data_IF_486454433647
#
_entry.id   IF_486454433647
#
_cell.length_a   1.000
_cell.length_b   1.000
_cell.length_c   1.000
_cell.angle_alpha   90.00
_cell.angle_beta   90.00
_cell.angle_gamma   90.00
#
_symmetry.space_group_name_H-M   'P 1'
#
loop_
_entity.id
_entity.type
_entity.pdbx_description
1 polymer ?
#
# COMPACT_ATOMS: atom_id res chain seq x y z
N UNK A 1 -23.98 -33.68 35.83
CA UNK A 1 -24.47 -34.68 34.34
C UNK A 1 -24.66 -34.21 33.68
N UNK A 2 -24.30 -34.45 32.22
CA UNK A 2 -24.56 -34.82 31.20
C UNK A 2 -25.56 -33.42 30.09
N UNK A 3 -24.57 -33.05 29.02
CA UNK A 3 -23.94 -33.14 27.75
C UNK A 3 -25.01 -33.19 26.89
N UNK A 4 -24.78 -32.52 26.37
CA UNK A 4 -24.99 -32.71 24.03
C UNK A 4 -26.45 -33.14 23.85
N UNK A 5 -27.13 -33.50 22.62
CA UNK A 5 -26.62 -32.63 21.48
C UNK A 5 -27.71 -33.33 20.27
N UNK A 6 -27.45 -32.76 19.23
CA UNK A 6 -28.09 -32.97 17.76
C UNK A 6 -29.77 -32.11 17.57
N UNK A 7 -30.13 -31.66 16.11
CA UNK A 7 -29.29 -32.11 15.35
C UNK A 7 -30.46 -31.46 14.08
N UNK A 8 -30.05 -31.11 13.00
CA UNK A 8 -30.71 -31.55 11.48
C UNK A 8 -31.91 -30.71 11.67
N UNK A 9 -31.86 -29.31 10.20
CA UNK A 9 -32.85 -29.25 9.56
C UNK A 9 -32.66 -28.33 8.79
N UNK A 10 -32.05 -29.04 7.53
CA UNK A 10 -31.78 -28.96 6.17
C UNK A 10 -32.80 -28.32 5.43
N UNK A 11 -33.04 -27.45 4.46
CA UNK A 11 -34.46 -27.50 3.41
C UNK A 11 -35.38 -27.10 3.26
N UNK A 12 -35.21 -25.48 3.83
CA UNK A 12 -36.57 -24.70 3.49
C UNK A 12 -36.00 -24.07 2.14
N UNK A 13 -37.06 -24.53 0.84
CA UNK A 13 -36.98 -23.55 -0.41
C UNK A 13 -36.43 -23.76 -1.29
N UNK A 14 -36.25 -24.85 -2.10
CA UNK A 14 -36.14 -25.60 -3.55
C UNK A 14 -36.89 -26.84 -3.46
N UNK A 15 -37.45 -26.81 -5.45
CA UNK A 15 -38.08 -27.35 -5.93
C UNK A 15 -37.47 -28.90 -6.29
N UNK A 16 -38.75 -29.71 -6.20
CA UNK A 16 -38.27 -31.51 -5.72
C UNK A 16 -37.40 -32.61 -6.45
N UNK A 17 -36.48 -32.43 -7.03
CA UNK A 17 -34.97 -33.15 -7.37
C UNK A 17 -33.96 -33.19 -7.50
N UNK A 18 -33.68 -32.59 -6.31
CA UNK A 18 -32.39 -33.16 -5.99
C UNK A 18 -31.95 -33.36 -4.31
N UNK A 19 -32.67 -33.83 -3.44
CA UNK A 19 -32.67 -34.76 -2.13
C UNK A 19 -32.88 -36.17 -2.61
N UNK A 20 -31.51 -37.26 -3.14
CA UNK A 20 -31.26 -38.52 -2.52
C UNK A 20 -29.83 -38.59 -3.02
N UNK A 21 -30.02 -40.00 -2.26
CA UNK A 21 -28.36 -40.37 -1.74
C UNK A 21 -27.55 -40.08 -1.25
N UNK A 22 -27.80 -40.56 0.20
CA UNK A 22 -26.44 -40.70 1.58
C UNK A 22 -25.68 -42.00 0.85
N UNK A 23 -24.29 -41.76 1.34
CA UNK A 23 -23.35 -42.21 2.50
C UNK A 23 -23.24 -43.77 2.29
N UNK A 24 -22.05 -44.14 2.06
CA UNK A 24 -21.54 -45.46 2.71
C UNK A 24 -19.74 -44.96 1.60
N UNK A 25 -18.68 -45.55 2.46
CA UNK A 25 -18.54 -45.73 3.92
C UNK A 25 -17.21 -45.97 3.63
N UNK A 26 -16.46 -45.80 4.92
CA UNK A 26 -14.72 -46.13 5.20
C UNK A 26 -14.40 -47.29 4.78
N UNK A 27 -13.28 -47.73 4.40
CA UNK A 27 -12.58 -48.78 5.00
C UNK A 27 -12.50 -50.00 4.05
N UNK A 28 -11.98 -50.39 2.83
CA UNK A 28 -11.00 -51.90 2.43
C UNK A 28 -9.92 -51.30 1.96
N UNK A 29 -8.85 -51.68 1.92
CA UNK A 29 -7.26 -52.31 1.13
C UNK A 29 -6.61 -51.99 -0.06
N UNK A 30 -6.06 -51.03 0.58
CA UNK A 30 -4.71 -51.48 1.08
C UNK A 30 -4.12 -52.60 -0.86
N UNK A 31 -3.42 -51.95 -1.54
CA UNK A 31 -2.16 -52.44 -2.00
C UNK A 31 -1.78 -52.25 -3.29
N UNK A 32 -0.59 -52.29 -3.65
CA UNK A 32 0.47 -52.36 -5.00
C UNK A 32 -0.09 -50.87 -6.09
N UNK A 33 1.08 -50.14 -6.14
CA UNK A 33 1.98 -50.01 -7.01
C UNK A 33 3.57 -49.40 -6.65
N UNK A 34 4.14 -49.29 -6.77
CA UNK A 34 5.53 -48.56 -6.58
C UNK A 34 6.40 -48.63 -7.53
N UNK A 35 6.21 -47.27 -8.46
CA UNK A 35 7.39 -46.83 -9.51
C UNK A 35 7.52 -45.20 -9.02
N UNK A 36 8.48 -44.39 -9.61
CA UNK A 36 8.87 -43.38 -9.10
C UNK A 36 8.66 -42.01 -9.37
N UNK A 37 8.69 -40.86 -8.67
CA UNK A 37 8.59 -39.44 -8.56
C UNK A 37 10.35 -39.35 -8.74
N UNK A 38 9.89 -38.95 -10.61
CA UNK A 38 10.98 -37.87 -10.95
C UNK A 38 11.16 -36.30 -10.22
N UNK A 39 12.60 -36.11 -10.60
CA UNK A 39 12.95 -34.68 -9.61
C UNK A 39 11.98 -33.27 -10.35
N UNK A 40 11.04 -33.47 -9.41
CA UNK A 40 10.72 -31.77 -9.37
C UNK A 40 11.49 -30.69 -8.89
N UNK A 41 12.69 -30.58 -9.66
CA UNK A 41 13.25 -29.26 -9.22
C UNK A 41 12.68 -28.30 -8.33
N UNK A 42 13.37 -28.16 -7.30
CA UNK A 42 12.74 -27.10 -6.46
C UNK A 42 13.28 -25.84 -7.09
N UNK A 43 12.38 -25.11 -7.44
CA UNK A 43 13.10 -23.68 -8.38
C UNK A 43 13.16 -22.88 -6.79
N UNK A 44 14.39 -22.56 -6.36
CA UNK A 44 15.16 -22.32 -5.66
C UNK A 44 14.96 -20.84 -6.48
N UNK A 45 13.92 -19.95 -5.71
CA UNK A 45 14.45 -18.36 -6.15
C UNK A 45 15.33 -18.02 -5.50
N UNK A 46 16.69 -17.72 -6.38
CA UNK A 46 17.57 -17.08 -5.77
C UNK A 46 16.92 -15.86 -5.59
N UNK A 47 17.16 -14.93 -3.96
CA UNK A 47 16.90 -13.60 -3.99
C UNK A 47 18.50 -12.97 -4.46
N UNK A 48 18.33 -12.85 -5.74
CA UNK A 48 19.19 -11.88 -6.32
C UNK A 48 18.33 -10.60 -5.65
N UNK A 49 19.25 -9.39 -5.54
CA UNK A 49 19.29 -8.08 -4.67
C UNK A 49 17.92 -7.82 -6.18
N UNK A 50 16.74 -7.95 -5.87
CA UNK A 50 16.22 -8.35 -7.11
C UNK A 50 15.90 -6.68 -7.68
N UNK A 51 15.91 -6.20 -8.84
CA UNK A 51 15.62 -4.99 -9.62
C UNK A 51 14.38 -4.58 -9.18
N UNK A 52 14.30 -3.23 -8.48
CA UNK A 52 12.83 -2.64 -8.53
C UNK A 52 11.76 -2.59 -9.46
N UNK A 53 10.98 -2.52 -9.25
CA UNK A 53 9.60 -3.00 -10.47
C UNK A 53 10.09 -1.58 -11.38
N UNK A 54 9.73 -2.38 -12.32
CA UNK A 54 9.35 -1.32 -13.41
C UNK A 54 8.28 -1.67 -14.46
N UNK A 55 7.37 -0.68 -15.42
CA UNK A 55 6.19 -0.93 -16.15
C UNK A 55 6.71 0.09 -17.18
N UNK A 56 6.31 -0.70 -18.62
CA UNK A 56 6.18 -0.07 -19.65
C UNK A 56 4.73 0.67 -20.59
N UNK A 57 4.53 1.12 -21.22
CA UNK A 57 3.05 1.05 -22.15
C UNK A 57 1.95 1.95 -21.65
N UNK A 58 2.48 2.52 -20.57
CA UNK A 58 1.22 2.90 -19.35
C UNK A 58 0.96 4.35 -19.97
N UNK A 59 -0.33 4.25 -19.84
CA UNK A 59 -1.01 5.67 -20.05
C UNK A 59 -0.53 6.94 -19.08
N UNK A 60 -0.29 8.00 -19.56
CA UNK A 60 0.61 8.82 -18.99
C UNK A 60 -0.31 10.18 -19.07
N UNK A 61 -1.06 10.61 -18.01
CA UNK A 61 -1.82 12.15 -18.31
C UNK A 61 -1.46 13.08 -17.83
N UNK A 62 -2.03 14.30 -17.77
CA UNK A 62 -1.88 15.55 -16.88
C UNK A 62 -3.02 16.37 -15.57
N UNK A 63 -2.41 16.12 -14.92
CA UNK A 63 -3.51 16.15 -13.60
C UNK A 63 -4.02 17.55 -13.46
N UNK A 64 -2.70 18.17 -13.04
CA UNK A 64 -2.82 19.86 -12.63
C UNK A 64 -2.07 20.60 -12.39
N UNK A 65 -1.38 21.95 -12.30
CA UNK A 65 -0.13 21.99 -11.92
C UNK A 65 0.27 22.12 -10.55
N UNK A 66 -0.47 21.59 -9.97
CA UNK A 66 0.03 21.24 -8.30
C UNK A 66 -0.99 20.07 -8.02
N UNK A 67 -0.37 19.39 -6.85
CA UNK A 67 -0.97 18.29 -5.98
C UNK A 67 -2.05 18.83 -5.09
N UNK A 68 -3.19 18.40 -4.70
CA UNK A 68 -4.27 17.94 -3.93
C UNK A 68 -3.27 17.64 -2.68
N UNK A 69 -3.94 18.02 -1.32
CA UNK A 69 -3.19 17.29 -0.22
C UNK A 69 -3.60 15.80 -0.25
N UNK A 70 -4.88 15.54 -0.93
CA UNK A 70 -5.14 14.33 -1.03
C UNK A 70 -4.75 12.70 -1.47
N UNK A 71 -5.32 11.58 -1.69
CA UNK A 71 -4.90 10.31 -1.75
C UNK A 71 -4.19 9.65 -0.82
N UNK A 72 -2.75 10.19 -0.87
CA UNK A 72 -1.59 9.62 0.31
C UNK A 72 -1.47 10.64 0.92
N UNK A 73 -2.47 11.93 1.37
CA UNK A 73 -1.65 12.46 2.61
C UNK A 73 -0.72 12.90 2.52
N UNK A 74 0.27 13.27 1.88
CA UNK A 74 2.01 13.57 2.33
C UNK A 74 2.21 14.59 3.13
N UNK A 75 3.01 14.33 4.19
CA UNK A 75 3.55 15.15 5.58
C UNK A 75 3.99 16.61 4.66
N UNK A 76 3.62 17.87 5.40
CA UNK A 76 4.42 18.84 5.26
C UNK A 76 5.61 18.64 5.69
N UNK A 77 6.67 18.46 5.19
CA UNK A 77 8.30 18.19 5.38
C UNK A 77 9.21 18.74 4.29
N UNK A 78 10.50 18.76 4.89
CA UNK A 78 11.41 19.20 3.99
C UNK A 78 11.75 17.95 2.38
N UNK A 79 11.22 17.78 1.26
CA UNK A 79 11.32 17.26 0.51
C UNK A 79 12.27 17.31 -1.02
N UNK A 80 13.34 16.56 -1.30
CA UNK A 80 14.23 16.37 -2.02
C UNK A 80 13.75 16.37 -3.13
N UNK A 81 12.56 15.48 -3.41
CA UNK A 81 11.60 15.41 -4.86
C UNK A 81 10.82 16.76 -5.24
N UNK A 82 10.41 17.17 -6.23
CA UNK A 82 9.77 18.42 -6.88
C UNK A 82 8.50 17.97 -7.15
N UNK A 83 8.77 17.06 -8.13
CA UNK A 83 7.62 15.96 -9.00
C UNK A 83 6.89 15.54 -7.85
N UNK A 84 5.48 15.24 -8.78
CA UNK A 84 4.67 14.28 -7.82
C UNK A 84 3.79 13.87 -9.21
N UNK A 85 3.04 12.32 -8.88
CA UNK A 85 1.91 11.78 -9.94
C UNK A 85 1.15 11.13 -8.79
N UNK A 86 -0.14 10.93 -9.46
CA UNK A 86 -1.17 9.56 -8.73
C UNK A 86 -0.85 8.80 -9.68
N UNK A 87 -1.25 7.51 -9.10
CA UNK A 87 -1.43 6.07 -9.63
C UNK A 87 -2.48 5.96 -9.82
N UNK A 88 -2.99 5.24 -10.45
CA UNK A 88 -3.95 4.45 -11.19
C UNK A 88 -3.82 3.10 -11.05
N UNK A 89 -5.08 1.93 -11.43
CA UNK A 89 -4.91 0.96 -11.64
C UNK A 89 -4.78 0.36 -12.60
N UNK A 90 -4.83 1.03 -14.06
CA UNK A 90 -4.92 0.13 -15.68
C UNK A 90 -4.06 -0.96 -15.44
N UNK A 91 -4.38 -1.79 -16.20
CA UNK A 91 -3.78 -3.03 -16.05
C UNK A 91 -2.40 -3.62 -16.54
N UNK A 92 -1.54 -2.99 -17.25
CA UNK A 92 0.06 -2.70 -17.42
C UNK A 92 0.44 -1.81 -16.65
N UNK A 93 -0.14 -1.61 -15.38
CA UNK A 93 0.40 -1.21 -13.84
C UNK A 93 1.08 -2.07 -12.83
N UNK A 94 0.96 -2.97 -13.16
CA UNK A 94 1.44 -4.47 -12.58
C UNK A 94 1.46 -4.25 -10.92
N UNK A 95 2.58 -4.20 -10.29
CA UNK A 95 3.14 -3.96 -9.28
C UNK A 95 3.13 -2.27 -8.82
N UNK A 96 3.23 -1.69 -9.78
CA UNK A 96 3.04 -0.29 -9.31
C UNK A 96 1.60 0.10 -9.56
N UNK A 97 0.23 -0.70 -9.99
CA UNK A 97 -0.97 -0.30 -9.47
C UNK A 97 -1.22 0.34 -8.39
N UNK A 98 -2.08 1.60 -7.99
CA UNK A 98 -1.89 2.10 -6.22
C UNK A 98 -2.12 1.45 -5.57
N UNK A 99 -1.74 1.36 -4.53
CA UNK A 99 -1.87 0.87 -3.51
C UNK A 99 -1.38 1.73 -1.98
N UNK A 100 -1.83 1.61 -0.96
CA UNK A 100 -1.40 2.88 0.21
C UNK A 100 0.07 3.17 0.28
N UNK A 101 0.80 1.36 0.08
CA UNK A 101 2.16 0.78 0.36
C UNK A 101 3.30 1.69 -0.60
N UNK A 102 2.34 2.58 -1.69
CA UNK A 102 3.35 3.00 -2.53
C UNK A 102 3.32 4.97 -2.20
N UNK A 103 2.37 5.22 -1.45
CA UNK A 103 2.24 6.70 -0.79
C UNK A 103 3.72 7.28 -0.50
N UNK A 104 4.36 8.22 -0.84
CA UNK A 104 5.33 8.72 -0.77
C UNK A 104 6.82 8.54 -1.39
N UNK A 105 6.61 7.37 -1.71
CA UNK A 105 7.86 6.51 -2.76
C UNK A 105 8.13 7.12 -3.80
N UNK A 106 8.96 7.04 -3.97
CA UNK A 106 9.67 8.54 -5.42
C UNK A 106 9.71 6.99 -6.53
N UNK A 107 8.90 7.33 -7.92
CA UNK A 107 8.82 6.81 -8.65
C UNK A 107 9.67 7.89 -9.77
N UNK A 108 10.56 6.57 -11.01
CA UNK A 108 11.01 7.47 -12.03
C UNK A 108 10.13 7.49 -13.23
N UNK A 109 9.76 8.85 -14.22
CA UNK A 109 8.54 8.69 -14.95
C UNK A 109 9.30 9.03 -16.47
N UNK A 110 9.20 8.40 -17.76
CA UNK A 110 9.68 8.69 -19.01
C UNK A 110 9.04 8.71 -19.77
N UNK A 111 8.34 9.61 -20.64
CA UNK A 111 7.22 9.48 -21.49
C UNK A 111 7.97 10.05 -23.16
N UNK A 112 9.24 9.86 -23.17
CA UNK A 112 9.96 10.31 -24.35
C UNK A 112 10.51 11.59 -24.51
N UNK A 113 10.56 12.44 -23.28
CA UNK A 113 10.76 13.33 -23.00
C UNK A 113 12.24 13.22 -21.57
N UNK A 114 12.68 13.81 -20.58
CA UNK A 114 13.48 13.73 -19.55
C UNK A 114 13.07 12.99 -18.41
N UNK A 115 13.66 11.58 -18.09
CA UNK A 115 13.27 10.85 -17.25
C UNK A 115 13.59 11.22 -15.84
N UNK A 116 12.26 11.64 -15.21
CA UNK A 116 11.68 13.22 -13.91
C UNK A 116 11.45 11.75 -12.62
N UNK A 117 11.99 12.38 -11.57
CA UNK A 117 11.58 11.54 -10.63
C UNK A 117 10.33 12.47 -9.70
N UNK A 118 9.75 11.46 -9.30
CA UNK A 118 8.55 12.34 -8.90
C UNK A 118 7.98 11.37 -7.39
N UNK A 119 6.89 12.13 -6.54
CA UNK A 119 6.71 11.36 -5.36
C UNK A 119 5.69 10.95 -5.70
N UNK A 120 5.07 9.60 -5.41
CA UNK A 120 3.62 9.12 -5.54
C UNK A 120 2.51 9.98 -4.54
N UNK A 121 2.03 11.01 -4.41
CA UNK A 121 1.52 12.20 -3.71
C UNK A 121 -0.31 11.82 -4.19
N UNK A 122 -0.53 11.27 -4.79
CA UNK A 122 -2.38 10.78 -4.50
C UNK A 122 -2.59 9.60 -5.61
N UNK A 123 -4.08 9.54 -5.79
CA UNK A 123 -4.57 8.62 -6.64
C UNK A 123 -5.69 8.81 -7.78
N UNK A 124 -5.60 8.33 -9.13
CA UNK A 124 -6.17 8.92 -9.94
C UNK A 124 -7.22 7.83 -10.38
N UNK A 125 -8.67 8.36 -10.61
CA UNK A 125 -9.66 7.24 -11.02
C UNK A 125 -9.75 5.71 -10.44
N UNK A 126 -9.47 5.58 -8.76
CA UNK A 126 -9.37 4.50 -8.23
C UNK A 126 -10.68 3.62 -8.73
N UNK A 127 -10.48 1.87 -8.75
CA UNK A 127 -11.89 1.49 -9.48
C UNK A 127 -11.72 1.87 -10.77
N UNK A 128 -11.35 2.43 -11.13
CA UNK A 128 -11.14 2.37 -13.13
C UNK A 128 -9.67 2.15 -13.44
N UNK A 129 -9.88 1.32 -14.53
CA UNK A 129 -8.49 0.65 -15.24
C UNK A 129 -8.19 1.85 -16.19
N UNK A 130 -8.29 3.19 -16.52
CA UNK A 130 -8.18 3.99 -17.24
C UNK A 130 -7.10 4.52 -16.61
N UNK A 131 -7.03 4.99 -15.52
CA UNK A 131 -5.87 5.81 -15.29
C UNK A 131 -4.66 4.84 -14.65
N UNK A 132 -3.17 5.17 -16.11
CA UNK A 132 -2.07 5.02 -15.26
C UNK A 132 -1.17 5.84 -13.73
N UNK A 133 -0.71 6.71 -14.92
CA UNK A 133 0.48 7.67 -14.53
C UNK A 133 -0.54 9.13 -14.56
N UNK A 134 -0.89 10.24 -13.44
CA UNK A 134 -1.30 11.11 -13.55
C UNK A 134 -0.37 12.40 -12.94
N UNK A 135 0.30 13.24 -14.05
CA UNK A 135 1.42 14.00 -12.93
C UNK A 135 0.50 15.54 -13.55
N UNK A 136 1.88 16.23 -12.29
CA UNK A 136 1.27 17.50 -12.08
C UNK A 136 2.58 18.04 -13.49
N UNK A 137 2.44 19.71 -13.55
CA UNK A 137 3.23 20.49 -14.32
C UNK A 137 4.92 19.68 -14.12
N UNK A 138 5.33 20.27 -13.15
CA UNK A 138 6.49 20.24 -12.83
C UNK A 138 7.01 18.45 -12.85
N UNK A 139 6.09 17.69 -13.19
CA UNK A 139 6.60 16.67 -13.85
C UNK A 139 6.33 15.94 -15.37
N UNK A 140 4.99 16.43 -15.83
CA UNK A 140 4.62 16.39 -16.85
C UNK A 140 5.32 16.81 -17.97
N UNK A 141 5.98 18.43 -18.01
CA UNK A 141 6.95 18.75 -18.97
C UNK A 141 8.41 18.37 -19.18
N UNK A 142 9.01 18.06 -18.08
CA UNK A 142 10.62 17.70 -18.12
C UNK A 142 9.79 15.97 -18.73
N UNK A 143 9.26 15.22 -18.08
CA UNK A 143 8.76 13.28 -18.76
C UNK A 143 8.54 13.40 -20.04
N UNK A 144 8.02 14.62 -20.40
CA UNK A 144 7.26 14.66 -21.89
C UNK A 144 7.74 15.30 -22.81
N UNK A 145 8.50 16.19 -22.23
CA UNK A 145 9.46 17.13 -23.52
C UNK A 145 8.61 17.94 -23.71
N UNK A 146 7.72 18.57 -22.57
CA UNK A 146 7.08 19.75 -22.76
C UNK A 146 5.83 19.50 -23.84
N UNK A 147 5.24 18.29 -24.30
CA UNK A 147 4.32 18.24 -25.06
C UNK A 147 3.09 18.88 -24.71
N UNK A 148 1.76 18.78 -25.37
CA UNK A 148 0.27 19.75 -24.77
C UNK A 148 -0.24 18.63 -24.00
N UNK A 149 -0.97 19.19 -22.92
CA UNK A 149 -1.48 18.39 -21.84
C UNK A 149 -2.34 17.40 -23.13
N UNK A 150 -2.28 16.27 -22.12
CA UNK A 150 -3.37 14.80 -22.99
C UNK A 150 -2.75 13.40 -22.19
N UNK A 151 -3.13 12.77 -23.52
CA UNK A 151 -2.18 11.18 -23.05
C UNK A 151 -1.27 10.97 -24.15
N UNK A 152 -0.33 10.41 -23.21
CA UNK A 152 1.13 9.62 -23.44
C UNK A 152 1.40 8.36 -23.27
N UNK A 153 2.40 8.04 -24.15
CA UNK A 153 2.79 6.39 -23.27
C UNK A 153 4.07 6.47 -22.53
N UNK A 154 3.66 6.04 -21.52
CA UNK A 154 5.40 5.93 -20.34
C UNK A 154 6.07 5.09 -19.80
N UNK A 155 6.80 4.76 -19.62
CA UNK A 155 7.72 3.86 -18.80
C UNK A 155 7.64 4.80 -17.42
N UNK A 156 7.65 3.70 -16.09
CA UNK A 156 7.94 3.85 -15.07
C UNK A 156 8.58 2.82 -14.32
N UNK A 157 9.53 3.51 -13.07
CA UNK A 157 10.16 2.37 -12.23
C UNK A 157 9.89 3.25 -10.68
N UNK A 158 10.29 2.00 -9.84
CA UNK A 158 10.06 2.39 -8.47
C UNK A 158 11.51 2.87 -8.10
N UNK A 159 12.22 4.05 -7.17
CA UNK A 159 13.34 4.18 -7.17
C UNK A 159 13.71 3.87 -5.46
N UNK A 160 15.42 3.32 -4.73
CA UNK A 160 15.27 3.92 -3.83
C UNK A 160 15.53 5.04 -3.15
N UNK A 161 15.12 6.20 -3.81
CA UNK A 161 15.55 7.75 -3.63
C UNK A 161 14.22 7.88 -2.17
N UNK A 162 14.72 8.56 -1.32
CA UNK A 162 14.10 8.98 -0.66
C UNK A 162 13.52 10.63 -0.40
N UNK A 163 12.09 10.65 -0.09
CA UNK A 163 11.28 11.56 -0.91
C UNK A 163 11.62 13.33 0.07
N UNK A 164 12.06 12.68 1.02
CA UNK A 164 11.94 13.44 2.52
C UNK A 164 13.63 13.89 2.92
N UNK A 165 14.10 15.07 3.06
CA UNK A 165 15.25 14.92 3.65
C UNK A 165 15.66 14.25 5.18
N UNK A 166 16.22 13.98 5.39
CA UNK A 166 16.62 13.36 6.43
C UNK A 166 17.05 12.00 6.70
N UNK A 167 16.62 11.44 7.80
CA UNK A 167 17.10 10.37 8.15
C UNK A 167 15.97 9.05 7.25
N UNK A 168 16.42 8.07 7.41
CA UNK A 168 15.62 6.60 6.96
C UNK A 168 14.36 6.53 7.79
N UNK A 169 13.05 6.02 7.50
CA UNK A 169 11.90 5.49 8.36
C UNK A 169 12.10 6.47 9.30
N UNK A 170 11.39 8.08 9.06
CA UNK A 170 10.61 8.91 9.42
C UNK A 170 9.20 8.90 9.33
N UNK A 171 8.60 8.42 11.19
CA UNK A 171 7.26 8.57 11.15
C UNK A 171 6.86 10.11 11.60
N UNK A 172 5.42 9.92 10.46
CA UNK A 172 4.64 11.41 10.81
C UNK A 172 3.15 10.78 11.29
N UNK A 173 2.27 11.91 11.84
CA UNK A 173 1.18 12.06 12.19
C UNK A 173 0.22 12.57 10.71
N UNK A 174 -0.82 11.54 10.47
CA UNK A 174 -1.28 12.41 9.28
C UNK A 174 -1.99 13.48 9.73
N UNK A 175 -1.79 14.59 8.23
CA UNK A 175 -1.72 15.65 8.60
C UNK A 175 -3.40 16.15 8.25
N UNK A 176 -3.98 15.73 7.68
CA UNK A 176 -5.36 15.71 7.37
C UNK A 176 -6.29 15.34 8.36
N UNK A 177 -6.00 14.40 9.71
CA UNK A 177 -6.57 13.88 10.43
C UNK A 177 -6.06 15.52 11.51
N UNK A 178 -4.96 16.70 11.19
CA UNK A 178 -5.34 17.42 11.96
C UNK A 178 -6.02 18.93 11.38
N UNK A 179 -6.49 18.56 10.61
CA UNK A 179 -7.12 20.01 9.47
C UNK A 179 -8.80 19.80 9.36
N UNK A 180 -9.87 19.19 11.02
CA UNK A 180 -10.88 19.12 10.92
C UNK A 180 -10.62 18.94 12.53
N UNK A 181 -12.20 19.81 13.07
CA UNK A 181 -12.24 19.42 14.58
C UNK A 181 -12.29 18.75 15.22
N UNK A 182 -12.15 17.16 14.16
CA UNK A 182 -11.70 15.87 15.05
C UNK A 182 -10.33 15.94 15.58
N UNK A 183 -9.84 17.20 15.95
CA UNK A 183 -8.36 17.00 16.96
C UNK A 183 -9.07 16.15 18.23
N UNK A 184 -10.29 15.78 18.33
CA UNK A 184 -10.61 14.69 19.44
C UNK A 184 -9.96 12.96 18.94
N UNK A 185 -9.18 13.09 17.91
CA UNK A 185 -8.67 11.99 17.27
C UNK A 185 -7.60 11.23 17.27
N UNK A 186 -6.59 12.12 18.27
CA UNK A 186 -5.41 11.73 18.49
C UNK A 186 -5.56 11.68 20.00
N UNK A 187 -5.62 10.58 20.82
CA UNK A 187 -5.81 10.10 22.21
C UNK A 187 -4.82 9.37 22.93
N UNK A 188 -4.63 9.18 23.70
CA UNK A 188 -3.75 7.51 24.42
C UNK A 188 -4.31 6.77 23.65
N UNK A 189 -5.74 6.32 22.86
CA UNK A 189 -6.33 5.28 22.40
C UNK A 189 -6.61 4.99 21.45
N UNK A 190 -6.70 6.16 20.83
CA UNK A 190 -6.69 6.62 19.23
C UNK A 190 -5.52 7.04 18.41
N UNK A 191 -4.31 6.71 17.21
CA UNK A 191 -3.94 7.41 16.39
C UNK A 191 -3.51 7.25 14.99
N UNK A 192 -3.30 7.92 14.41
CA UNK A 192 -2.64 7.97 12.55
C UNK A 192 -1.46 8.29 12.44
N UNK A 193 -0.88 7.40 12.24
CA UNK A 193 0.64 7.64 11.67
C UNK A 193 1.13 6.77 10.95
N UNK A 194 2.01 7.38 9.99
CA UNK A 194 2.64 6.62 9.01
C UNK A 194 4.22 6.68 9.09
N UNK A 195 4.49 5.56 8.18
CA UNK A 195 6.33 5.55 8.13
C UNK A 195 6.86 5.73 6.87
N UNK A 196 7.58 7.02 6.71
CA UNK A 196 7.76 7.32 5.11
C UNK A 196 9.68 7.43 5.33
N UNK A 197 10.27 7.79 4.37
CA UNK A 197 11.65 7.80 3.75
C UNK A 197 11.93 6.47 4.03
N UNK A 198 11.22 5.22 3.64
CA UNK A 198 11.85 3.74 3.61
C UNK A 198 13.01 3.74 2.29
N UNK A 199 13.15 4.19 1.66
CA UNK A 199 14.02 3.81 -0.18
C UNK A 199 13.24 3.28 -0.47
N UNK A 200 13.09 2.03 -0.88
CA UNK A 200 12.35 1.32 -1.96
C UNK A 200 11.38 0.65 -1.21
N UNK A 201 11.60 0.45 0.18
CA UNK A 201 10.85 -0.93 0.94
C UNK A 201 9.54 -0.07 1.14
N UNK A 202 8.62 -1.26 0.65
CA UNK A 202 7.15 -0.67 0.64
C UNK A 202 6.39 -1.29 1.96
N UNK A 203 5.97 -0.83 2.79
CA UNK A 203 5.24 -0.76 4.47
C UNK A 203 3.98 -1.50 4.29
N UNK A 204 4.25 -2.83 4.85
CA UNK A 204 2.86 -4.01 4.54
C UNK A 204 2.68 -3.79 5.71
N UNK A 205 2.82 -3.46 6.87
CA UNK A 205 1.67 -3.43 8.35
C UNK A 205 2.52 -2.55 9.10
N UNK A 206 1.74 -2.44 10.35
CA UNK A 206 2.70 -2.04 11.43
C UNK A 206 1.60 -2.01 12.81
N UNK A 207 2.20 -1.88 13.86
CA UNK A 207 1.88 -2.58 14.92
C UNK A 207 2.16 -1.21 15.52
N UNK A 208 1.46 -0.74 16.86
CA UNK A 208 1.48 0.74 17.76
C UNK A 208 1.24 -0.34 18.95
N UNK A 209 2.49 -0.12 20.27
CA UNK A 209 1.99 -0.83 21.23
C UNK A 209 1.51 -2.37 21.39
N UNK A 210 1.64 -3.01 20.42
CA UNK A 210 1.43 -4.09 19.89
C UNK A 210 -0.62 -4.36 19.21
N UNK A 211 -0.72 -2.93 19.29
CA UNK A 211 -2.36 -2.64 18.50
C UNK A 211 -1.49 -2.73 17.36
N UNK A 212 -2.23 -3.41 16.20
CA UNK A 212 -2.61 -3.35 14.76
C UNK A 212 -3.27 -2.60 14.34
N UNK A 213 -2.61 -2.28 13.32
CA UNK A 213 -2.85 -0.75 12.39
C UNK A 213 -3.47 -1.30 11.37
N UNK A 214 -4.75 -0.31 11.38
CA UNK A 214 -5.38 -0.34 9.34
C UNK A 214 -5.32 0.85 9.03
N UNK A 215 -4.69 0.55 6.99
CA UNK A 215 -4.98 1.83 6.35
C UNK A 215 -5.83 2.73 6.56
N UNK A 216 -5.64 3.80 6.67
CA UNK A 216 -6.66 4.78 6.46
C UNK A 216 -6.96 5.56 5.20
N UNK A 217 -8.57 4.52 4.81
CA UNK A 217 -8.63 4.99 3.30
C UNK A 217 -7.90 5.06 2.56
N UNK A 218 -6.84 5.87 1.45
CA UNK A 218 -5.87 5.59 0.33
C UNK A 218 -4.59 6.32 0.64
N UNK A 219 -4.54 6.56 2.15
CA UNK A 219 -3.31 7.17 2.71
C UNK A 219 -1.91 6.04 2.93
N UNK A 220 -1.22 6.60 3.05
CA UNK A 220 0.24 5.64 3.75
C UNK A 220 0.28 5.74 5.28
N UNK A 221 -0.92 6.51 5.94
CA UNK A 221 -0.90 6.00 7.40
C UNK A 221 -1.35 4.82 7.90
N UNK A 222 -1.61 4.44 8.79
CA UNK A 222 -1.77 3.24 9.51
C UNK A 222 -2.91 4.29 11.00
N UNK A 223 -4.44 3.96 10.75
CA UNK A 223 -5.10 3.89 12.30
C UNK A 223 -5.03 3.08 13.20
N UNK A 224 -4.52 3.13 14.38
CA UNK A 224 -4.49 2.06 15.44
C UNK A 224 -5.38 2.97 16.62
N UNK A 225 -6.62 1.64 16.96
CA UNK A 225 -7.32 1.59 17.94
C UNK A 225 -6.87 0.42 18.89
N UNK A 226 -6.84 1.29 20.34
CA UNK A 226 -6.59 0.53 21.20
C UNK A 226 -8.23 0.45 22.33
N UNK A 227 -9.36 0.57 21.56
CA UNK A 227 -10.77 0.47 22.36
C UNK A 227 -10.54 1.14 23.79
N UNK A 228 -10.32 2.01 23.92
CA UNK A 228 -10.10 3.19 24.74
C UNK A 228 -9.04 2.96 25.77
N UNK A 229 -8.36 1.96 25.61
CA UNK A 229 -7.05 1.90 26.84
C UNK A 229 -6.01 2.65 26.26
N UNK A 230 -5.30 3.37 27.72
CA UNK A 230 -4.31 4.68 27.20
C UNK A 230 -2.67 4.16 26.99
N UNK A 231 -3.05 3.23 25.85
CA UNK A 231 -2.09 2.09 25.40
C UNK A 231 -0.84 2.92 24.91
N UNK A 232 -0.85 4.46 23.85
CA UNK A 232 -0.35 4.88 22.90
C UNK A 232 0.45 5.89 23.51
N UNK A 233 1.33 5.55 25.04
CA UNK A 233 2.29 6.64 25.79
C UNK A 233 3.33 6.88 24.69
N UNK A 234 4.30 7.69 25.03
CA UNK A 234 5.83 8.49 24.27
C UNK A 234 6.27 7.26 24.04
N UNK A 235 6.83 6.38 25.14
CA UNK A 235 7.52 5.23 25.43
C UNK A 235 6.86 4.01 23.99
N UNK A 236 5.78 4.29 23.70
CA UNK A 236 5.27 3.34 22.95
C UNK A 236 5.75 2.92 21.69
N UNK A 237 6.07 1.70 21.28
CA UNK A 237 7.20 0.91 20.45
C UNK A 237 5.76 0.60 18.99
N UNK A 238 6.50 1.22 18.03
CA UNK A 238 5.92 0.86 16.52
C UNK A 238 6.89 0.54 15.81
N UNK A 239 6.43 -0.96 15.27
CA UNK A 239 6.77 -1.92 14.60
C UNK A 239 6.36 -1.44 13.20
N UNK A 240 7.08 -1.47 12.09
CA UNK A 240 6.84 -1.84 10.73
C UNK A 240 7.44 -2.91 9.91
N UNK A 241 6.44 -3.32 9.44
CA UNK A 241 6.93 -4.75 8.54
C UNK A 241 6.68 -4.52 6.94
N UNK A 242 7.87 -4.33 6.62
CA UNK A 242 7.89 -4.22 5.06
C UNK A 242 7.92 -5.39 4.34
N UNK A 243 7.19 -5.50 3.06
CA UNK A 243 6.50 -6.26 1.81
C UNK A 243 8.00 -7.46 1.97
N UNK A 244 9.37 -7.21 1.65
CA UNK A 244 10.52 -8.41 1.83
C UNK A 244 10.63 -8.64 3.04
N UNK A 245 9.60 -8.32 3.90
CA UNK A 245 9.90 -9.33 5.36
C UNK A 245 10.36 -8.69 6.57
N UNK A 246 11.74 -8.02 6.10
CA UNK A 246 12.38 -7.19 7.11
C UNK A 246 11.18 -6.20 8.42
N UNK A 247 11.79 -5.83 9.39
CA UNK A 247 10.98 -4.84 10.18
C UNK A 247 12.26 -3.27 10.32
N UNK A 248 11.25 -2.82 11.39
CA UNK A 248 12.36 -1.74 11.90
C UNK A 248 10.87 -0.78 12.85
N UNK A 249 11.80 -0.65 13.89
CA UNK A 249 10.93 -0.17 15.33
C UNK A 249 11.07 1.20 15.29
N UNK A 250 10.06 1.90 15.44
CA UNK A 250 10.70 3.34 15.90
C UNK A 250 9.84 3.08 17.22
N UNK A 251 10.07 4.61 18.11
CA UNK A 251 9.14 5.34 19.27
C UNK A 251 8.67 6.23 19.03
N UNK A 252 7.21 6.10 19.38
CA UNK A 252 6.10 6.57 18.97
C UNK A 252 6.05 8.30 19.34
N UNK A 253 7.39 8.58 20.46
CA UNK A 253 7.35 9.80 20.37
C UNK A 253 8.79 10.46 19.51
N UNK A 254 9.03 9.92 18.52
CA UNK A 254 9.68 10.22 17.48
C UNK A 254 8.79 10.96 16.05
N UNK A 255 7.66 10.33 16.04
CA UNK A 255 6.76 11.10 15.24
C UNK A 255 6.21 12.28 14.72
N UNK A 256 6.85 12.78 13.83
CA UNK A 256 6.29 14.37 13.72
C UNK A 256 5.49 14.64 12.86
N UNK A 257 4.85 15.87 13.75
CA UNK A 257 3.67 16.20 13.82
C UNK A 257 3.46 17.34 12.65
N UNK A 258 3.00 17.07 11.52
CA UNK A 258 3.30 17.82 10.61
C UNK A 258 2.36 19.22 10.50
N UNK A 259 2.55 20.42 10.03
CA UNK A 259 2.22 21.25 10.34
C UNK A 259 0.56 21.46 8.84
N UNK A 260 0.72 20.65 7.99
CA UNK A 260 -0.76 20.33 7.27
C UNK A 260 -0.08 19.70 6.19
N UNK A 261 -0.86 18.90 5.44
CA UNK A 261 -0.76 18.50 3.64
C UNK A 261 0.16 19.12 3.18
N UNK A 262 1.87 18.17 2.68
CA UNK A 262 2.51 18.81 1.42
C UNK A 262 1.97 18.80 0.16
N UNK A 263 1.86 20.24 -0.34
CA UNK A 263 0.96 20.51 -1.78
C UNK A 263 2.42 20.77 -3.25
N UNK A 264 2.56 19.28 -4.16
CA UNK A 264 4.14 19.80 -4.89
C UNK A 264 3.17 21.09 -5.83
N UNK A 265 3.97 21.78 -6.28
CA UNK A 265 4.01 22.81 -7.46
C UNK A 265 5.34 23.18 -7.52
#
# INVERSE_FOLDING_TARGET
LWSHAAGSGQCAGRPEEACAAGAADEAERVSLLQTPRSQGALVSHNLTSGALPSVSGITGTHWDDKSDGGGCSMPQAKYTVKGAVALGQAPNMGSLSFHNRLCGHVVKVDCGGTPTVAVVASVCNYGSPSCGVDMITNTWNPATGNKPYGEVKCKMSLTSQNAISGPSNQCFYRPDALLRSALRSVSSSYTSVGLFNTGSKRVRSSTLAGVKGTFNGRSGYFDFDAMGKPLFKKTAKMVTTFTDGSTVTTTYSSCVKPSGPHIFG
#
